data_IF_530242477034
#
_entry.id   IF_530242477034
#
_cell.length_a   1.000
_cell.length_b   1.000
_cell.length_c   1.000
_cell.angle_alpha   90.00
_cell.angle_beta   90.00
_cell.angle_gamma   90.00
#
_symmetry.space_group_name_H-M   'P 1'
#
loop_
_entity.id
_entity.type
_entity.pdbx_description
1 polymer ?
#
# COMPACT_ATOMS: atom_id res chain seq x y z
N UNK A 1 -0.88 -64.12 -23.19
CA UNK A 1 -0.11 -62.84 -22.52
C UNK A 1 -0.72 -61.53 -22.63
N UNK A 2 -1.65 -60.87 -22.04
CA UNK A 2 -1.43 -59.72 -22.11
C UNK A 2 -0.33 -58.64 -21.70
N UNK A 3 0.36 -58.18 -22.52
CA UNK A 3 1.32 -56.92 -22.07
C UNK A 3 1.27 -55.82 -21.65
N UNK A 4 -0.06 -55.34 -20.97
CA UNK A 4 -0.81 -54.42 -20.37
C UNK A 4 0.53 -53.08 -20.19
N UNK A 5 1.01 -52.51 -20.50
CA UNK A 5 1.76 -51.26 -20.87
C UNK A 5 1.30 -50.12 -20.17
N UNK A 6 0.54 -49.65 -19.24
CA UNK A 6 0.05 -48.34 -19.35
C UNK A 6 1.16 -47.41 -19.67
N UNK A 7 0.45 -46.97 -20.76
CA UNK A 7 1.30 -45.84 -20.90
C UNK A 7 0.77 -44.60 -20.44
N UNK A 8 1.32 -44.55 -18.52
CA UNK A 8 0.91 -43.17 -18.01
C UNK A 8 1.91 -42.44 -18.48
N UNK A 9 1.65 -41.48 -19.31
CA UNK A 9 1.82 -40.15 -19.74
C UNK A 9 1.37 -39.54 -18.57
N UNK A 10 2.51 -39.24 -17.70
CA UNK A 10 1.89 -38.03 -16.84
C UNK A 10 2.18 -36.69 -17.71
N UNK A 11 1.15 -36.30 -17.91
CA UNK A 11 1.30 -34.84 -18.10
C UNK A 11 1.49 -34.18 -16.78
N UNK A 12 2.70 -34.05 -16.76
CA UNK A 12 3.20 -32.71 -15.77
C UNK A 12 4.36 -31.81 -16.30
N UNK A 13 3.49 -31.12 -17.03
CA UNK A 13 4.13 -30.00 -17.71
C UNK A 13 3.22 -28.75 -17.53
N UNK A 14 2.29 -28.72 -16.20
CA UNK A 14 1.80 -27.29 -16.00
C UNK A 14 1.73 -26.58 -14.90
N UNK A 15 3.27 -26.97 -14.10
CA UNK A 15 3.35 -25.88 -13.42
C UNK A 15 3.90 -24.91 -14.44
N UNK A 16 2.67 -24.10 -14.88
CA UNK A 16 3.00 -23.01 -15.64
C UNK A 16 4.13 -22.11 -14.76
N UNK A 17 5.38 -21.63 -15.39
CA UNK A 17 6.20 -21.02 -14.78
C UNK A 17 5.32 -19.89 -14.07
N UNK A 18 5.61 -19.33 -13.24
CA UNK A 18 5.34 -18.32 -12.63
C UNK A 18 6.10 -17.27 -13.52
N UNK A 19 5.71 -16.73 -14.70
CA UNK A 19 6.47 -15.74 -14.93
C UNK A 19 6.96 -14.61 -14.22
N UNK A 20 7.89 -14.80 -14.19
CA UNK A 20 8.89 -13.64 -13.72
C UNK A 20 8.33 -12.24 -13.35
N UNK A 21 7.23 -11.95 -12.69
CA UNK A 21 7.07 -10.52 -12.31
C UNK A 21 8.20 -9.88 -11.96
N UNK A 22 8.85 -9.38 -12.85
CA UNK A 22 9.39 -8.56 -13.00
C UNK A 22 9.44 -7.18 -11.91
N UNK A 23 10.17 -6.55 -11.37
CA UNK A 23 9.70 -5.03 -10.76
C UNK A 23 8.34 -4.82 -11.34
N UNK A 24 7.11 -4.78 -10.60
CA UNK A 24 6.23 -4.68 -10.76
C UNK A 24 5.88 -2.91 -10.87
N UNK A 25 5.64 -2.04 -11.94
CA UNK A 25 5.50 -0.58 -11.77
C UNK A 25 4.30 -0.80 -11.21
N UNK A 26 4.13 0.82 -10.42
CA UNK A 26 2.76 1.20 -9.56
C UNK A 26 2.46 1.83 -10.95
N UNK A 27 1.05 1.81 -10.64
CA UNK A 27 0.41 2.67 -11.71
C UNK A 27 0.08 4.17 -11.14
N UNK A 28 0.06 5.11 -12.16
CA UNK A 28 0.54 6.23 -11.64
C UNK A 28 -0.48 6.23 -10.48
N UNK A 29 -1.40 6.48 -11.10
CA UNK A 29 -2.76 6.64 -9.70
C UNK A 29 -2.83 6.23 -8.48
N UNK A 30 -1.68 5.73 -8.46
CA UNK A 30 -1.62 4.92 -6.99
C UNK A 30 0.09 5.32 -6.34
N UNK A 31 0.97 6.27 -7.26
CA UNK A 31 2.26 6.36 -6.63
C UNK A 31 1.98 7.70 -5.60
N UNK A 32 2.83 7.48 -4.43
CA UNK A 32 2.73 8.36 -3.56
C UNK A 32 2.66 9.77 -4.30
N UNK A 33 3.38 10.04 -5.33
CA UNK A 33 4.21 11.52 -5.55
C UNK A 33 2.37 11.90 -6.35
N UNK A 34 1.53 11.55 -7.06
CA UNK A 34 -0.04 11.17 -7.26
C UNK A 34 -0.31 11.83 -6.08
N UNK A 35 -0.80 11.16 -5.36
CA UNK A 35 -1.02 11.60 -4.03
C UNK A 35 -1.09 12.49 -2.96
N UNK A 36 0.43 12.86 -3.25
CA UNK A 36 0.61 14.34 -2.25
C UNK A 36 0.37 15.58 -2.62
N UNK A 37 0.00 16.13 -3.91
CA UNK A 37 -0.85 16.76 -4.01
C UNK A 37 -2.02 17.52 -3.36
N UNK A 38 -2.86 16.00 -3.41
CA UNK A 38 -4.23 16.03 -2.72
C UNK A 38 -3.95 16.24 -1.35
N UNK A 39 -2.89 15.38 -1.04
CA UNK A 39 -2.90 15.69 0.87
C UNK A 39 -2.27 16.79 1.06
N UNK A 40 -1.41 17.12 0.75
CA UNK A 40 -1.34 19.10 0.55
C UNK A 40 -2.39 19.82 0.83
N UNK A 41 -3.38 19.70 -0.16
CA UNK A 41 -4.39 20.11 -0.73
C UNK A 41 -5.43 20.04 0.77
N UNK A 42 -5.52 18.89 1.32
CA UNK A 42 -6.29 18.70 2.76
C UNK A 42 -6.08 19.52 3.68
N UNK A 43 -4.64 18.72 3.94
CA UNK A 43 -3.80 19.96 5.17
C UNK A 43 -3.83 21.13 5.26
N UNK A 44 -4.08 21.99 3.94
CA UNK A 44 -4.72 23.14 3.44
C UNK A 44 -5.61 23.77 3.54
N UNK A 45 -6.62 22.45 4.12
CA UNK A 45 -8.24 23.30 4.30
C UNK A 45 -9.08 23.20 2.84
N UNK A 46 -8.19 22.76 1.54
CA UNK A 46 -8.93 22.64 0.20
C UNK A 46 -9.44 21.78 0.15
N UNK A 47 -10.92 21.69 -0.14
CA UNK A 47 -11.62 20.56 -0.30
C UNK A 47 -12.11 20.12 -1.68
N UNK A 48 -11.85 19.20 -2.21
CA UNK A 48 -11.59 19.14 -3.94
C UNK A 48 -11.30 17.60 -4.53
N UNK A 49 -11.58 16.84 -5.38
CA UNK A 49 -11.41 15.39 -5.34
C UNK A 49 -10.26 14.56 -4.72
N UNK A 50 -9.09 15.43 -5.26
CA UNK A 50 -7.69 14.68 -4.88
C UNK A 50 -7.75 14.89 -3.21
N UNK A 51 -7.93 15.80 -2.49
CA UNK A 51 -8.25 16.04 -0.76
C UNK A 51 -8.78 14.96 -0.58
N UNK A 52 -9.96 14.62 -1.03
CA UNK A 52 -11.39 13.43 -0.05
C UNK A 52 -10.59 12.07 -0.61
N UNK A 53 -9.53 11.91 -2.09
CA UNK A 53 -9.03 10.74 -1.97
C UNK A 53 -7.81 10.62 -1.67
N UNK A 54 -7.11 11.61 -0.93
CA UNK A 54 -6.05 11.09 0.02
C UNK A 54 -6.60 11.12 1.51
N UNK A 55 -7.33 11.68 2.33
CA UNK A 55 -8.37 11.27 3.49
C UNK A 55 -8.78 10.19 3.46
N UNK A 56 -9.62 9.66 2.71
CA UNK A 56 -10.15 8.53 2.49
C UNK A 56 -9.13 7.41 2.25
N UNK A 57 -8.25 7.40 1.84
CA UNK A 57 -7.16 6.03 2.18
C UNK A 57 -6.46 6.15 3.00
N UNK A 58 -6.23 7.71 3.69
CA UNK A 58 -5.64 7.62 5.04
C UNK A 58 -6.35 6.83 5.86
N UNK A 59 -7.69 7.08 5.88
CA UNK A 59 -8.73 6.56 6.77
C UNK A 59 -8.67 4.89 6.74
N UNK A 60 -9.06 4.33 5.56
CA UNK A 60 -9.02 3.18 5.27
C UNK A 60 -7.75 2.34 5.69
N UNK A 61 -6.75 2.97 5.43
CA UNK A 61 -5.28 2.44 5.79
C UNK A 61 -4.79 2.32 7.33
N UNK A 62 -5.50 4.08 7.87
CA UNK A 62 -5.66 3.48 9.43
C UNK A 62 -6.37 2.34 10.19
N UNK A 63 -7.45 2.25 9.54
CA UNK A 63 -8.57 1.27 10.40
C UNK A 63 -8.16 -0.14 9.84
N UNK A 64 -7.50 -0.37 8.69
CA UNK A 64 -6.95 -2.02 8.47
C UNK A 64 -5.82 -1.96 9.06
N UNK A 65 -4.68 -0.91 9.28
CA UNK A 65 -3.74 -1.42 9.78
C UNK A 65 -3.96 -1.79 11.28
N UNK A 66 -4.64 -0.81 11.96
CA UNK A 66 -4.85 -0.90 13.66
C UNK A 66 -5.57 -2.10 13.77
N UNK A 67 -6.19 -2.51 12.92
CA UNK A 67 -7.39 -3.78 13.02
C UNK A 67 -6.37 -4.90 12.89
N UNK A 68 -5.42 -5.45 11.77
CA UNK A 68 -3.83 -6.36 11.59
C UNK A 68 -2.94 -6.13 12.60
N UNK A 69 -3.30 -5.13 13.72
CA UNK A 69 -1.48 -5.01 14.51
C UNK A 69 -0.69 -4.81 13.69
N UNK A 70 -0.24 -3.99 12.40
CA UNK A 70 0.95 -3.12 11.64
C UNK A 70 1.40 -1.89 12.51
N UNK A 71 0.44 -1.42 12.70
CA UNK A 71 1.03 -0.07 14.22
C UNK A 71 -0.48 0.13 14.70
N UNK A 72 -0.09 0.89 15.67
CA UNK A 72 -1.15 1.42 17.22
C UNK A 72 -1.89 2.61 17.27
N UNK A 73 -2.26 2.90 16.07
CA UNK A 73 -3.08 4.56 16.15
C UNK A 73 -4.16 4.53 17.27
N UNK A 74 -3.87 5.13 17.95
CA UNK A 74 -4.37 6.06 19.28
C UNK A 74 -6.17 6.37 18.68
N UNK A 75 -6.90 6.21 19.05
CA UNK A 75 -7.85 7.07 18.59
C UNK A 75 -8.74 7.79 19.01
N UNK A 76 -7.46 8.80 19.33
CA UNK A 76 -8.00 10.55 19.92
C UNK A 76 -7.19 10.86 18.47
N UNK A 77 -6.35 10.22 17.29
CA UNK A 77 -5.47 10.99 15.88
C UNK A 77 -6.61 11.14 15.29
N UNK A 78 -6.47 12.41 14.99
CA UNK A 78 -7.22 12.72 13.76
C UNK A 78 -6.86 12.85 12.30
N UNK A 79 -8.00 12.71 11.51
CA UNK A 79 -7.45 12.81 10.11
C UNK A 79 -6.53 13.62 9.52
N UNK A 80 -6.28 15.00 9.74
CA UNK A 80 -5.83 15.87 9.81
C UNK A 80 -3.98 15.56 10.40
N UNK A 81 -4.09 15.15 11.31
CA UNK A 81 -2.65 14.46 12.22
C UNK A 81 -1.98 12.93 11.69
N UNK A 82 -3.45 12.17 10.99
CA UNK A 82 -2.42 11.40 9.97
C UNK A 82 -2.10 11.63 8.85
N UNK A 83 -3.16 12.32 8.36
CA UNK A 83 -2.30 12.54 6.73
C UNK A 83 -1.03 13.48 6.92
N UNK A 84 -0.65 14.67 7.91
CA UNK A 84 0.51 15.61 8.14
C UNK A 84 1.38 14.33 8.30
N UNK A 85 1.66 13.18 9.21
CA UNK A 85 2.47 12.40 9.59
C UNK A 85 2.88 11.67 8.07
N UNK A 86 1.98 11.29 7.21
CA UNK A 86 2.10 10.43 5.96
C UNK A 86 2.68 11.62 5.19
N UNK A 87 2.46 12.63 4.77
CA UNK A 87 3.19 13.89 4.07
C UNK A 87 4.82 13.88 4.21
N UNK A 88 4.76 14.09 5.73
CA UNK A 88 5.79 14.41 5.98
C UNK A 88 6.83 13.49 5.75
N UNK A 89 6.25 12.05 6.21
CA UNK A 89 7.42 10.83 6.07
C UNK A 89 7.27 10.65 4.36
N UNK A 90 6.51 11.06 3.44
CA UNK A 90 6.52 10.62 2.25
C UNK A 90 7.63 11.95 1.58
N UNK A 91 7.21 13.18 1.93
CA UNK A 91 8.78 14.25 1.71
C UNK A 91 9.83 13.96 1.72
N UNK A 92 10.16 13.41 2.98
CA UNK A 92 11.15 12.87 3.24
C UNK A 92 12.03 11.69 2.26
N UNK A 93 11.21 11.34 1.63
CA UNK A 93 12.01 10.12 1.02
C UNK A 93 11.63 11.20 -0.88
N UNK A 94 12.03 12.06 -1.07
CA UNK A 94 12.50 12.23 -2.83
C UNK A 94 12.44 11.31 -3.75
N UNK A 95 13.01 10.45 -3.77
CA UNK A 95 13.29 9.21 -4.68
C UNK A 95 12.25 8.10 -4.83
N UNK A 96 11.56 8.09 -3.36
CA UNK A 96 10.21 6.70 -3.48
C UNK A 96 8.90 7.87 -4.39
N UNK A 97 9.29 8.75 -4.93
CA UNK A 97 7.63 9.07 -5.24
C UNK A 97 7.04 8.24 -6.41
N UNK A 98 7.61 7.08 -6.71
CA UNK A 98 7.19 6.37 -8.01
C UNK A 98 7.03 4.95 -7.00
N UNK A 99 6.84 4.98 -5.84
CA UNK A 99 6.63 4.08 -4.86
C UNK A 99 4.74 3.92 -4.56
N UNK A 100 4.30 2.90 -4.25
CA UNK A 100 3.32 3.06 -4.04
C UNK A 100 2.94 4.25 -2.94
N UNK A 101 1.66 4.54 -2.75
CA UNK A 101 1.11 5.53 -1.95
C UNK A 101 0.98 4.82 -0.61
N UNK A 102 -0.07 3.85 -0.48
CA UNK A 102 -0.56 2.66 0.43
C UNK A 102 1.15 2.00 1.32
N UNK A 103 2.09 1.82 0.72
CA UNK A 103 3.26 1.13 1.01
C UNK A 103 3.66 2.32 2.08
N UNK A 104 3.89 3.41 1.22
CA UNK A 104 4.97 4.82 2.53
C UNK A 104 3.96 4.95 3.14
N UNK A 105 2.53 5.24 2.89
CA UNK A 105 1.40 5.45 4.31
C UNK A 105 1.73 4.65 5.34
N UNK A 106 1.78 3.18 4.92
CA UNK A 106 1.64 1.94 6.08
C UNK A 106 3.16 2.16 6.57
N UNK A 107 4.00 2.85 6.12
CA UNK A 107 5.53 3.10 6.74
C UNK A 107 5.60 3.82 7.35
N UNK A 108 4.84 5.08 7.20
CA UNK A 108 4.89 6.16 7.93
C UNK A 108 4.33 5.98 9.27
N UNK A 109 3.07 4.97 9.27
CA UNK A 109 2.25 4.94 10.62
C UNK A 109 3.12 4.07 11.10
N UNK A 110 3.65 2.85 10.91
CA UNK A 110 4.66 2.06 11.51
C UNK A 110 5.56 2.75 12.24
N UNK A 111 5.98 3.61 11.90
CA UNK A 111 7.25 4.59 12.45
C UNK A 111 6.68 5.13 13.54
N UNK A 112 5.52 5.78 13.29
CA UNK A 112 5.07 7.10 14.18
C UNK A 112 3.98 6.75 15.25
N UNK A 113 3.51 5.32 14.69
CA UNK A 113 2.16 4.76 16.42
C UNK A 113 2.73 3.40 16.40
N UNK A 114 4.60 2.98 16.18
CA UNK A 114 4.59 1.50 16.58
C UNK A 114 3.78 0.36 17.50
N UNK A 115 3.49 -0.82 17.65
CA UNK A 115 2.30 -1.44 18.62
C UNK A 115 3.96 -1.66 19.66
N UNK A 116 3.34 -1.29 21.09
CA UNK A 116 4.69 -1.86 22.13
C UNK A 116 3.66 -3.36 22.02
N UNK A 117 4.80 -4.24 22.36
CA UNK A 117 5.39 -5.29 22.50
C UNK A 117 5.28 -5.52 24.07
#
# INVERSE_FOLDING_TARGET
>A
MALFRPAFAILLALCGSIADAGPQVVPRKYQAGFYLDGCKDFLAGRSNFLSGRCVGAAEILGELGSDNKLFCLPDAVSNLEQVRVIVTYIESLPKRMTDGFGLLANEAMVRNWPCKT
#
